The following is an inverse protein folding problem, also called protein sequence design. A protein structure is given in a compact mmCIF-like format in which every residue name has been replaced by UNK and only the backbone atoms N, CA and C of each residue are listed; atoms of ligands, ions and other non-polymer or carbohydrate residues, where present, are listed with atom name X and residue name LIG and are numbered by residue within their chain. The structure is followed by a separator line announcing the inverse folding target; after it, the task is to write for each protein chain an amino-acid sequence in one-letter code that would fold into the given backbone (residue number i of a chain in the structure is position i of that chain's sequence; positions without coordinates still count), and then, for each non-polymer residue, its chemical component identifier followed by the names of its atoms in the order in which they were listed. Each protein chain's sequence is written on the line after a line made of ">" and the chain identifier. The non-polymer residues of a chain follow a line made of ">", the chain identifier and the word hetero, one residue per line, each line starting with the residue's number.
data_IF_997982017490
#
_entry.id   IF_997982017490
#
_cell.length_a   1.000
_cell.length_b   1.000
_cell.length_c   1.000
_cell.angle_alpha   90.00
_cell.angle_beta   90.00
_cell.angle_gamma   90.00
#
_symmetry.space_group_name_H-M   'P 1'
#
loop_
_entity.id
_entity.type
_entity.pdbx_description
1 polymer ?
#
# COMPACT_ATOMS: atom_id res chain seq x y z
N UNK A 1 21.04 3.33 -31.66
CA UNK A 1 19.99 2.47 -31.06
C UNK A 1 19.72 2.63 -29.41
N UNK A 2 18.72 3.16 -29.09
CA UNK A 2 18.15 3.52 -27.57
C UNK A 2 18.79 2.15 -26.93
N UNK A 3 19.49 2.23 -25.97
CA UNK A 3 19.23 1.54 -24.86
C UNK A 3 17.97 2.02 -24.02
N UNK A 4 17.37 1.03 -23.56
CA UNK A 4 16.20 0.92 -22.93
C UNK A 4 16.03 0.88 -21.25
N UNK A 5 15.80 1.44 -20.33
CA UNK A 5 15.89 0.85 -19.23
C UNK A 5 14.46 0.91 -18.55
N UNK A 6 14.28 -0.57 -18.31
CA UNK A 6 12.86 -0.51 -17.66
C UNK A 6 13.14 -0.66 -16.20
N UNK A 7 12.58 0.53 -15.20
CA UNK A 7 12.54 1.03 -13.73
C UNK A 7 11.26 -0.06 -13.25
N UNK A 8 11.67 -1.26 -12.61
CA UNK A 8 10.96 -1.48 -11.56
C UNK A 8 10.28 -1.48 -10.22
N UNK A 9 9.05 -1.17 -9.98
CA UNK A 9 8.90 -0.55 -8.63
C UNK A 9 9.33 -1.50 -7.39
N UNK A 10 10.59 -0.99 -6.73
CA UNK A 10 10.73 -2.21 -5.73
C UNK A 10 9.25 -2.41 -4.42
N UNK A 11 7.93 -1.56 -4.98
CA UNK A 11 6.50 -2.36 -4.07
C UNK A 11 5.86 -2.89 -4.44
N UNK A 12 5.88 -2.99 -5.86
CA UNK A 12 5.14 -3.73 -6.55
C UNK A 12 5.74 -5.24 -6.65
N UNK A 13 6.95 -5.61 -6.32
CA UNK A 13 7.72 -6.97 -6.25
C UNK A 13 7.96 -7.18 -7.93
N UNK A 14 7.84 -8.26 -8.33
CA UNK A 14 8.09 -9.11 -9.86
C UNK A 14 7.33 -8.66 -11.07
N UNK A 15 6.67 -7.48 -10.93
CA UNK A 15 6.02 -7.04 -11.88
C UNK A 15 6.82 -6.56 -12.96
N UNK A 16 6.70 -6.56 -14.30
CA UNK A 16 7.13 -5.99 -15.18
C UNK A 16 5.62 -5.42 -16.00
N UNK A 17 5.91 -3.76 -16.33
CA UNK A 17 4.92 -2.65 -17.28
C UNK A 17 4.95 -3.57 -18.66
N UNK A 18 3.32 -3.86 -18.70
CA UNK A 18 3.28 -4.24 -19.99
C UNK A 18 3.45 -3.24 -21.18
N UNK A 19 4.05 -1.69 -21.38
CA UNK A 19 4.32 -0.78 -21.86
C UNK A 19 6.71 -1.81 -22.15
N UNK A 20 6.79 -1.81 -21.51
CA UNK A 20 8.00 -2.68 -21.41
C UNK A 20 8.31 -4.14 -22.32
N UNK A 21 6.73 -4.44 -22.94
CA UNK A 21 6.61 -6.02 -24.27
C UNK A 21 7.71 -5.85 -25.13
N UNK A 22 6.56 -4.51 -25.58
CA UNK A 22 7.56 -4.57 -27.40
C UNK A 22 9.37 -4.53 -27.02
N UNK A 23 9.37 -3.73 -26.32
CA UNK A 23 11.15 -3.46 -26.39
C UNK A 23 11.73 -4.84 -25.82
N UNK A 24 11.15 -5.51 -24.75
CA UNK A 24 11.87 -6.89 -24.11
C UNK A 24 11.71 -8.09 -25.65
N UNK A 25 10.94 -7.57 -26.49
CA UNK A 25 10.51 -8.84 -27.47
C UNK A 25 11.48 -8.45 -28.84
N UNK A 26 12.00 -6.92 -28.98
CA UNK A 26 12.98 -6.48 -29.98
C UNK A 26 14.23 -6.26 -29.53
N UNK A 27 14.65 -6.34 -28.13
CA UNK A 27 16.27 -6.55 -27.78
C UNK A 27 16.92 -7.74 -28.21
N UNK A 28 18.26 -7.47 -28.29
CA UNK A 28 18.80 -8.36 -28.90
C UNK A 28 19.73 -8.47 -27.85
N UNK A 29 19.76 -8.04 -26.15
CA UNK A 29 20.17 -8.24 -25.14
C UNK A 29 19.25 -7.68 -23.92
N UNK A 30 18.84 -8.17 -23.15
CA UNK A 30 18.21 -8.33 -22.43
C UNK A 30 19.49 -8.48 -21.02
N UNK A 31 19.24 -7.17 -19.98
CA UNK A 31 20.33 -7.19 -18.75
C UNK A 31 19.33 -6.65 -17.76
N UNK A 32 19.75 -7.85 -16.45
CA UNK A 32 19.37 -7.19 -15.20
C UNK A 32 20.32 -6.73 -14.38
N UNK A 33 20.28 -5.52 -13.54
CA UNK A 33 21.44 -5.60 -12.44
C UNK A 33 21.12 -6.44 -11.32
N UNK A 34 21.88 -6.31 -10.01
CA UNK A 34 21.84 -7.01 -9.12
C UNK A 34 20.31 -6.43 -7.88
N UNK A 35 19.75 -5.69 -8.60
CA UNK A 35 18.65 -5.11 -7.90
C UNK A 35 17.40 -5.90 -8.09
N UNK A 36 17.56 -6.34 -9.57
CA UNK A 36 16.37 -7.45 -10.16
C UNK A 36 16.14 -8.63 -9.02
N UNK A 37 15.01 -9.16 -8.57
CA UNK A 37 14.46 -10.28 -8.47
C UNK A 37 15.43 -11.50 -9.25
N UNK A 38 16.11 -12.58 -9.12
CA UNK A 38 16.47 -13.98 -9.38
C UNK A 38 15.02 -14.02 -10.45
N UNK A 39 14.03 -14.63 -10.35
CA UNK A 39 13.07 -15.45 -10.70
C UNK A 39 12.44 -14.47 -12.09
N UNK A 40 12.21 -12.83 -11.90
CA UNK A 40 12.11 -11.92 -13.01
C UNK A 40 12.72 -11.88 -13.63
N UNK A 41 14.24 -11.77 -13.51
CA UNK A 41 15.20 -11.64 -14.70
C UNK A 41 15.52 -13.02 -15.26
N UNK A 42 15.13 -14.31 -14.55
CA UNK A 42 15.02 -15.38 -15.33
C UNK A 42 13.76 -15.53 -16.57
N UNK A 43 12.55 -15.14 -15.80
CA UNK A 43 11.73 -15.09 -16.76
C UNK A 43 11.46 -14.19 -17.84
N UNK A 44 11.91 -13.10 -17.81
CA UNK A 44 12.92 -11.86 -18.90
C UNK A 44 14.08 -12.50 -19.37
N UNK A 45 14.28 -13.58 -19.21
CA UNK A 45 15.57 -14.05 -20.01
C UNK A 45 16.71 -13.11 -20.13
N UNK A 46 16.98 -12.04 -18.93
CA UNK A 46 18.35 -11.34 -18.56
C UNK A 46 19.37 -11.65 -18.31
N UNK A 47 20.31 -11.73 -18.86
CA UNK A 47 21.69 -11.60 -17.87
C UNK A 47 21.94 -11.06 -17.07
N UNK A 48 21.87 -11.56 -15.82
CA UNK A 48 22.59 -10.76 -14.62
C UNK A 48 24.17 -10.40 -15.01
N UNK A 49 23.92 -9.01 -14.38
CA UNK A 49 25.23 -8.42 -14.15
C UNK A 49 26.12 -7.83 -13.35
N UNK A 50 26.74 -7.49 -12.61
CA UNK A 50 27.43 -6.58 -11.87
C UNK A 50 27.55 -5.22 -12.50
N UNK A 51 28.37 -4.62 -13.44
CA UNK A 51 28.38 -3.14 -13.93
C UNK A 51 27.70 -3.33 -15.51
N UNK A 52 26.97 -2.24 -15.70
CA UNK A 52 26.54 -1.88 -17.48
C UNK A 52 27.60 -1.77 -17.94
N UNK A 53 28.03 -2.75 -19.04
CA UNK A 53 29.19 -2.09 -20.12
C UNK A 53 28.52 -1.11 -21.17
N UNK A 54 29.35 -0.38 -21.40
CA UNK A 54 29.02 0.65 -22.37
C UNK A 54 28.40 0.32 -23.57
N UNK A 55 27.79 1.59 -24.06
CA UNK A 55 26.43 1.22 -25.11
C UNK A 55 27.26 0.69 -26.36
N UNK A 56 26.57 -0.13 -27.64
CA UNK A 56 26.79 -0.65 -28.34
C UNK A 56 26.10 -0.64 -29.57
N UNK A 57 26.14 -1.34 -30.74
CA UNK A 57 25.41 -1.28 -31.95
C UNK A 57 23.85 -2.18 -31.54
N UNK A 58 24.09 -2.91 -30.35
CA UNK A 58 22.90 -3.79 -30.44
C UNK A 58 21.69 -3.29 -29.28
N UNK A 59 20.48 -3.57 -29.69
CA UNK A 59 19.45 -3.12 -29.05
C UNK A 59 19.49 -3.55 -27.44
N UNK A 60 19.46 -3.05 -26.63
CA UNK A 60 19.28 -3.32 -25.49
C UNK A 60 18.33 -3.19 -24.43
N UNK A 61 17.81 -3.51 -23.28
CA UNK A 61 17.04 -3.64 -22.27
C UNK A 61 18.13 -3.53 -20.87
N UNK A 62 17.21 -2.81 -19.97
CA UNK A 62 18.50 -2.76 -19.06
C UNK A 62 17.07 -3.07 -17.64
N UNK A 63 17.08 -4.14 -17.52
CA UNK A 63 15.69 -4.03 -15.94
C UNK A 63 16.81 -4.02 -14.76
N UNK A 64 16.32 -2.67 -13.83
CA UNK A 64 16.96 -2.54 -12.36
C UNK A 64 15.59 -1.83 -11.82
N UNK A 65 15.81 -2.04 -10.46
CA UNK A 65 14.98 -1.01 -9.46
C UNK A 65 15.72 0.17 -8.95
N UNK A 66 16.67 0.80 -9.47
CA UNK A 66 18.11 1.62 -8.98
C UNK A 66 17.21 3.14 -10.12
N UNK A 67 16.95 4.01 -9.12
CA UNK A 67 16.41 5.10 -10.07
C UNK A 67 17.47 6.03 -10.80
N UNK A 68 18.97 6.32 -10.22
CA UNK A 68 20.10 6.53 -10.85
C UNK A 68 20.35 6.13 -12.06
N UNK A 69 20.28 4.50 -12.14
CA UNK A 69 20.41 3.98 -13.17
C UNK A 69 19.66 4.55 -14.79
N UNK A 70 18.45 4.48 -14.01
CA UNK A 70 17.29 5.14 -15.16
C UNK A 70 17.36 6.36 -15.62
N UNK A 71 18.41 7.26 -14.79
CA UNK A 71 18.28 8.74 -14.77
C UNK A 71 19.37 9.14 -15.97
N UNK A 72 20.11 7.88 -16.67
CA UNK A 72 20.98 8.49 -17.19
C UNK A 72 20.75 7.77 -18.71
N UNK A 73 19.62 6.95 -18.81
CA UNK A 73 18.81 6.46 -20.23
C UNK A 73 18.52 7.30 -21.02
N UNK A 74 18.44 6.86 -22.37
CA UNK A 74 17.91 7.51 -23.44
C UNK A 74 16.12 7.21 -23.50
N UNK A 75 15.70 6.12 -23.08
CA UNK A 75 14.44 6.05 -22.85
C UNK A 75 14.01 4.83 -21.36
N UNK A 76 13.47 5.59 -21.00
CA UNK A 76 12.99 4.82 -19.42
C UNK A 76 11.44 4.72 -19.65
N UNK A 77 11.45 2.68 -19.29
CA UNK A 77 9.91 2.66 -18.80
C UNK A 77 9.88 2.47 -17.39
N UNK A 78 8.48 3.09 -16.74
CA UNK A 78 8.88 3.22 -15.31
C UNK A 78 7.57 1.53 -15.18
N UNK A 79 7.55 1.20 -13.83
CA UNK A 79 6.46 0.42 -13.47
C UNK A 79 5.12 1.01 -12.91
N UNK A 80 4.37 1.15 -13.31
CA UNK A 80 3.13 2.46 -12.76
C UNK A 80 2.90 1.69 -11.69
N UNK A 81 2.77 3.08 -10.33
CA UNK A 81 2.41 2.78 -9.57
C UNK A 81 1.36 3.14 -9.37
N UNK A 82 0.10 2.66 -8.53
CA UNK A 82 -1.30 3.11 -8.14
C UNK A 82 -1.03 4.20 -6.85
N UNK A 83 -2.08 5.05 -6.92
CA UNK A 83 -2.11 5.85 -5.84
C UNK A 83 -2.65 5.00 -4.70
N UNK A 84 -1.56 5.20 -3.76
CA UNK A 84 -1.78 4.86 -2.27
C UNK A 84 -0.48 3.75 -1.92
N UNK A 85 0.36 3.05 -3.72
CA UNK A 85 1.48 2.11 -3.15
C UNK A 85 2.72 2.47 -2.49
N UNK A 86 2.29 3.76 -1.63
CA UNK A 86 3.76 4.46 -0.84
C UNK A 86 3.05 4.00 0.68
N UNK A 87 2.11 3.38 1.04
CA UNK A 87 1.41 2.52 2.28
C UNK A 87 2.17 1.45 2.38
N UNK A 88 2.90 0.89 1.40
CA UNK A 88 3.53 -0.18 1.28
C UNK A 88 4.94 -0.03 1.98
N UNK A 89 4.98 0.95 2.08
CA UNK A 89 6.59 1.19 1.89
C UNK A 89 6.10 1.46 4.09
N UNK A 90 5.38 2.00 4.29
CA UNK A 90 5.13 2.57 5.69
C UNK A 90 4.96 1.04 6.25
N UNK A 91 3.83 0.34 5.70
CA UNK A 91 4.08 -1.07 6.30
C UNK A 91 5.11 -1.89 6.76
N UNK A 92 6.06 -1.65 5.45
CA UNK A 92 7.62 -2.36 5.81
C UNK A 92 8.54 -1.70 6.67
N UNK A 93 8.74 -0.13 6.80
CA UNK A 93 8.81 0.38 8.17
C UNK A 93 8.37 -0.32 9.10
N UNK A 94 6.99 -0.20 9.36
CA UNK A 94 6.79 -0.40 10.62
C UNK A 94 7.15 -2.27 10.83
N UNK A 95 7.02 -2.89 9.91
CA UNK A 95 7.08 -3.68 10.12
C UNK A 95 8.92 -4.07 11.26
N UNK A 96 9.61 -3.28 10.06
CA UNK A 96 11.49 -3.40 10.66
C UNK A 96 11.31 -2.63 12.00
N UNK A 97 10.41 -1.65 12.25
CA UNK A 97 10.99 -0.83 13.66
C UNK A 97 10.55 -1.73 14.59
N UNK A 98 9.32 -3.12 14.42
CA UNK A 98 8.76 -3.84 15.65
C UNK A 98 10.07 -4.70 15.69
N UNK A 99 10.12 -5.10 14.62
CA UNK A 99 11.16 -6.47 14.59
C UNK A 99 12.28 -6.49 15.34
N UNK A 100 12.63 -7.60 15.45
CA UNK A 100 13.77 -8.01 16.19
C UNK A 100 15.19 -7.41 15.67
N UNK A 101 15.70 -6.41 16.36
CA UNK A 101 16.52 -5.58 15.66
C UNK A 101 16.28 -3.90 15.13
N UNK A 102 15.24 -3.71 15.51
CA UNK A 102 14.49 -2.41 15.23
C UNK A 102 14.53 -2.07 16.44
N UNK A 103 13.18 -0.97 16.54
CA UNK A 103 13.32 0.18 17.62
C UNK A 103 12.71 -0.33 19.13
N UNK A 104 13.64 -0.69 19.74
CA UNK A 104 13.53 -0.78 21.30
C UNK A 104 11.76 -0.45 22.10
N UNK A 105 11.53 0.74 21.60
CA UNK A 105 10.13 1.66 21.79
C UNK A 105 9.06 1.01 21.33
N UNK A 106 9.21 0.76 20.07
CA UNK A 106 8.53 0.04 19.03
C UNK A 106 7.91 -1.56 19.25
N UNK A 107 9.36 -2.03 20.13
CA UNK A 107 8.85 -3.25 20.22
C UNK A 107 7.69 -3.30 22.08
N UNK A 108 8.21 -2.66 22.82
CA UNK A 108 7.72 -2.45 23.93
C UNK A 108 6.07 -2.14 23.98
N UNK A 109 5.44 -1.67 22.67
CA UNK A 109 4.06 -1.10 22.74
C UNK A 109 3.26 -2.41 22.74
N UNK A 110 2.11 -1.78 23.49
CA UNK A 110 0.83 -3.04 23.19
C UNK A 110 -0.55 -2.37 22.52
N UNK A 111 -1.13 -3.00 22.84
CA UNK A 111 -2.50 -2.26 22.10
C UNK A 111 -3.05 -1.11 23.11
N UNK A 112 -2.79 -1.28 24.14
CA UNK A 112 -3.17 -0.91 25.45
C UNK A 112 -2.30 0.71 25.55
N UNK A 113 -0.75 0.59 25.67
CA UNK A 113 -0.28 1.54 25.88
C UNK A 113 -0.36 2.32 24.56
N UNK A 114 -1.22 2.07 23.53
CA UNK A 114 -0.76 2.96 22.37
C UNK A 114 -2.19 4.00 22.05
N UNK A 115 -3.13 3.58 23.23
CA UNK A 115 -4.53 3.97 23.25
C UNK A 115 -4.93 5.83 23.14
N UNK A 116 -3.56 6.22 24.51
CA UNK A 116 -3.58 7.53 25.05
C UNK A 116 -2.99 8.41 22.91
N UNK A 117 -1.97 7.71 22.65
CA UNK A 117 -1.12 8.13 21.63
C UNK A 117 -2.63 8.45 20.61
N UNK A 118 -3.56 7.35 19.99
CA UNK A 118 -4.37 7.12 19.14
C UNK A 118 -5.64 8.45 19.52
N UNK A 119 -6.17 8.64 20.70
CA UNK A 119 -6.94 9.49 20.69
C UNK A 119 -6.01 10.79 20.79
N UNK A 120 -4.71 11.25 21.12
CA UNK A 120 -4.33 12.75 21.37
C UNK A 120 -4.32 12.81 19.46
N UNK A 121 -3.73 11.73 18.38
CA UNK A 121 -3.74 12.57 17.03
C UNK A 121 -5.18 12.17 16.52
N UNK A 122 -6.00 11.85 17.17
CA UNK A 122 -7.45 11.81 16.65
C UNK A 122 -7.78 13.80 16.96
N UNK A 123 -7.30 14.14 17.86
CA UNK A 123 -8.23 15.35 18.42
C UNK A 123 -6.78 16.58 17.53
N UNK A 124 -5.80 15.92 17.34
CA UNK A 124 -4.78 16.90 16.62
C UNK A 124 -5.54 17.15 15.31
N UNK A 125 -5.74 15.98 14.17
CA UNK A 125 -6.02 15.56 13.31
C UNK A 125 -7.84 16.77 13.28
N UNK A 126 -8.33 16.58 14.41
CA UNK A 126 -9.29 17.24 14.58
C UNK A 126 -9.32 18.34 14.73
N UNK A 127 -8.42 19.30 15.38
CA UNK A 127 -7.82 20.61 15.24
C UNK A 127 -7.66 21.47 14.16
N UNK A 128 -6.73 20.30 13.12
CA UNK A 128 -5.84 21.01 11.83
C UNK A 128 -7.28 20.93 10.63
N UNK A 129 -8.37 20.34 10.86
CA UNK A 129 -9.47 20.38 10.03
C UNK A 129 -10.14 21.70 10.55
N UNK A 130 -10.60 22.10 11.64
CA UNK A 130 -10.94 23.26 12.50
C UNK A 130 -10.36 24.59 11.61
N UNK A 131 -8.88 24.62 12.12
CA UNK A 131 -8.30 25.75 11.84
C UNK A 131 -7.67 25.82 10.26
N UNK A 132 -8.65 25.04 9.36
CA UNK A 132 -8.33 24.78 7.91
C UNK A 132 -6.61 24.61 7.33
N UNK A 133 -5.41 24.17 8.27
CA UNK A 133 -4.35 23.99 8.23
C UNK A 133 -4.17 23.07 7.36
N UNK A 134 -4.17 23.04 5.77
CA UNK A 134 -3.93 21.51 4.62
C UNK A 134 -2.20 21.00 5.19
N UNK A 135 -1.37 21.77 6.27
CA UNK A 135 -0.19 20.90 6.11
C UNK A 135 -0.16 20.18 7.33
N UNK A 136 -0.76 20.63 8.19
CA UNK A 136 -0.67 19.90 9.85
C UNK A 136 -1.84 18.33 9.37
N UNK A 137 -3.00 19.08 8.34
CA UNK A 137 -4.05 17.85 7.89
C UNK A 137 -3.19 17.03 7.36
N UNK A 138 -2.55 17.26 6.56
CA UNK A 138 -1.50 16.08 6.49
C UNK A 138 -0.32 15.44 6.97
N UNK A 139 -0.06 15.89 7.90
CA UNK A 139 0.94 15.18 9.13
C UNK A 139 -0.06 14.61 10.01
N UNK A 140 -1.25 15.01 10.93
CA UNK A 140 -2.29 14.25 11.27
C UNK A 140 -2.65 12.87 11.00
N UNK A 141 -2.94 12.97 8.90
CA UNK A 141 -3.15 12.45 8.72
C UNK A 141 -2.53 10.71 8.56
N UNK A 142 -1.18 11.51 8.77
CA UNK A 142 -0.40 10.02 8.49
C UNK A 142 0.19 9.54 10.11
N UNK A 143 -0.12 10.64 11.03
CA UNK A 143 -0.17 10.17 12.71
C UNK A 143 -1.16 9.15 12.92
N UNK A 144 -2.37 9.61 12.42
CA UNK A 144 -3.35 8.71 12.66
C UNK A 144 -3.52 6.70 11.50
N UNK A 145 -3.13 7.66 10.68
CA UNK A 145 -2.66 5.88 10.14
C UNK A 145 -1.40 5.75 10.63
N UNK A 146 -0.34 5.85 11.24
CA UNK A 146 0.86 4.91 11.51
C UNK A 146 -0.02 4.53 13.02
N UNK A 147 -0.93 4.79 13.28
CA UNK A 147 -1.60 4.41 14.94
C UNK A 147 -2.39 2.58 14.31
N UNK A 148 -2.83 3.09 13.43
CA UNK A 148 -3.64 1.66 12.28
C UNK A 148 -2.41 0.51 11.84
N UNK A 149 -1.51 1.17 11.34
CA UNK A 149 0.04 0.26 10.93
C UNK A 149 0.66 0.01 12.34
N UNK A 150 0.54 -0.08 13.61
CA UNK A 150 0.85 -0.63 14.65
C UNK A 150 0.26 -1.24 15.38
N UNK A 151 -1.53 -0.58 15.25
CA UNK A 151 -2.17 -2.11 16.04
C UNK A 151 -2.43 -2.86 14.85
N UNK A 152 -2.17 -3.02 13.75
CA UNK A 152 -2.31 -3.96 12.41
C UNK A 152 -1.04 -4.95 12.49
N UNK A 153 0.04 -4.43 13.32
CA UNK A 153 1.47 -5.25 13.34
C UNK A 153 1.26 -6.24 14.32
N UNK A 154 0.66 -5.35 15.45
CA UNK A 154 0.33 -6.40 16.91
C UNK A 154 -0.62 -7.17 16.41
N UNK A 155 -1.23 -6.97 15.93
CA UNK A 155 -2.42 -8.15 16.07
C UNK A 155 -2.05 -9.15 15.02
N UNK A 156 -1.05 -8.93 14.18
CA UNK A 156 -0.18 -10.16 13.85
C UNK A 156 0.60 -11.35 14.71
N UNK A 157 0.71 -11.48 15.92
CA UNK A 157 1.56 -11.60 16.92
C UNK A 157 1.19 -12.64 17.91
N UNK A 158 -0.50 -12.41 18.38
CA UNK A 158 -1.08 -13.50 18.86
C UNK A 158 -1.23 -14.72 18.15
N UNK A 159 -1.03 -16.18 18.11
CA UNK A 159 -1.26 -17.17 17.52
C UNK A 159 -2.79 -17.16 17.71
N UNK A 160 -3.66 -16.94 18.06
CA UNK A 160 -4.53 -17.17 18.35
C UNK A 160 -5.48 -15.95 17.26
N UNK A 161 -5.83 -16.12 15.97
CA UNK A 161 -7.01 -15.20 15.26
C UNK A 161 -5.71 -14.10 14.95
N UNK A 162 -4.79 -14.35 14.54
CA UNK A 162 -3.74 -13.24 14.12
C UNK A 162 -4.98 -12.22 12.32
N UNK A 163 -4.12 -11.15 12.57
CA UNK A 163 -4.65 -10.49 11.20
C UNK A 163 -3.57 -9.61 10.88
N UNK A 164 -3.68 -9.18 9.76
CA UNK A 164 -2.71 -7.91 8.94
C UNK A 164 -3.35 -6.39 8.99
N UNK A 165 -2.39 -5.81 8.57
CA UNK A 165 -3.45 -4.12 7.59
C UNK A 165 -4.28 -4.50 6.76
N UNK A 166 -4.01 -5.83 5.45
CA UNK A 166 -4.55 -6.56 4.33
C UNK A 166 -5.64 -6.99 4.87
N UNK A 167 -6.51 -7.43 5.92
CA UNK A 167 -7.37 -8.29 6.61
C UNK A 167 -8.39 -6.48 6.93
N UNK A 168 -7.81 -5.96 7.93
CA UNK A 168 -8.49 -4.16 7.86
C UNK A 168 -8.67 -3.84 7.18
N UNK A 169 -8.23 -3.90 5.84
CA UNK A 169 -8.47 -3.13 4.78
C UNK A 169 -9.35 -3.78 3.72
N UNK A 170 -9.39 -5.09 3.42
CA UNK A 170 -10.07 -6.35 3.21
C UNK A 170 -11.78 -6.01 3.48
N UNK A 171 -11.59 -6.07 5.47
CA UNK A 171 -12.94 -5.57 5.91
C UNK A 171 -13.57 -4.33 5.71
N UNK A 172 -12.63 -3.50 5.24
CA UNK A 172 -13.28 -1.73 5.14
C UNK A 172 -13.92 -1.61 4.29
N UNK A 173 -13.27 -2.39 2.85
CA UNK A 173 -13.49 -2.61 1.29
C UNK A 173 -14.98 -3.30 1.64
N UNK A 174 -14.80 -4.63 1.79
CA UNK A 174 -16.43 -5.32 1.67
C UNK A 174 -17.45 -4.38 2.68
N UNK A 175 -17.01 -3.79 3.88
CA UNK A 175 -18.06 -3.07 4.71
C UNK A 175 -18.43 -1.90 3.98
N UNK A 176 -17.67 -1.08 2.92
CA UNK A 176 -18.40 0.14 2.09
C UNK A 176 -18.76 -0.23 0.99
N UNK A 177 -18.81 -0.85 0.57
CA UNK A 177 -18.85 -2.30 -0.94
C UNK A 177 -20.58 -2.71 -0.42
N UNK A 178 -20.48 -3.31 0.91
CA UNK A 178 -21.98 -3.56 1.00
C UNK A 178 -22.61 -2.69 1.10
N UNK A 179 -22.00 -1.63 1.64
CA UNK A 179 -23.11 -0.20 2.20
C UNK A 179 -23.37 0.88 1.27
N UNK A 180 -23.11 0.70 0.04
CA UNK A 180 -23.19 1.84 -1.72
C UNK A 180 -23.55 0.60 -2.18
N UNK A 181 -24.59 -0.43 -2.61
CA UNK A 181 -24.78 -1.10 -3.19
C UNK A 181 -25.27 0.29 -4.46
N UNK A 182 -25.74 0.64 -4.35
CA UNK A 182 -25.94 2.49 -5.44
C UNK A 182 -25.01 2.97 -6.48
N UNK A 183 -23.58 2.40 -5.56
CA UNK A 183 -22.46 2.71 -6.49
C UNK A 183 -21.98 1.43 -7.01
N UNK A 184 -21.65 0.33 -6.67
CA UNK A 184 -20.88 -1.09 -6.42
C UNK A 184 -21.91 -1.84 -7.29
N UNK A 185 -23.27 -1.66 -6.88
CA UNK A 185 -23.83 -2.97 -8.08
C UNK A 185 -25.29 -1.83 -8.82
N UNK A 186 -25.94 -3.01 -9.37
CA UNK A 186 -27.72 -2.12 -10.18
C UNK A 186 -28.38 -1.98 -8.84
N UNK A 187 -28.45 -1.44 -8.16
CA UNK A 187 -29.23 -1.30 -7.29
C UNK A 187 -30.51 0.17 -7.28
N UNK A 188 -31.12 0.55 -6.68
CA UNK A 188 -31.91 1.95 -6.76
C UNK A 188 -30.75 3.00 -6.44
N UNK A 189 -30.50 3.88 -7.53
CA UNK A 189 -29.78 5.18 -7.22
C UNK A 189 -30.54 5.82 -5.94
N UNK A 190 -29.15 6.27 -5.27
CA UNK A 190 -29.66 7.24 -4.35
C UNK A 190 -29.11 8.41 -4.79
N UNK A 191 -29.98 9.93 -4.77
CA UNK A 191 -29.84 10.64 -5.03
C UNK A 191 -29.75 11.69 -3.71
N UNK A 192 -29.93 11.55 -2.67
CA UNK A 192 -29.81 12.00 -1.59
C UNK A 192 -28.72 12.32 -0.47
N UNK A 193 -27.73 13.30 0.14
CA UNK A 193 -27.03 12.15 1.77
C UNK A 193 -27.88 12.08 2.74
N UNK A 194 -29.28 12.42 2.68
CA UNK A 194 -30.35 12.32 3.63
C UNK A 194 -30.53 10.39 3.37
N UNK A 195 -31.00 10.00 2.52
CA UNK A 195 -31.21 8.70 1.58
C UNK A 195 -30.20 7.66 1.85
N UNK A 196 -28.61 8.32 1.43
CA UNK A 196 -27.83 7.78 1.54
C UNK A 196 -27.58 6.87 3.30
N UNK A 197 -27.83 8.26 4.29
CA UNK A 197 -27.51 8.03 5.71
C UNK A 197 -28.77 7.10 6.26
N UNK A 198 -29.67 7.28 5.84
CA UNK A 198 -31.14 6.44 6.17
C UNK A 198 -30.94 5.04 5.89
N UNK A 199 -30.36 4.72 5.02
CA UNK A 199 -29.96 3.20 4.08
C UNK A 199 -28.69 2.76 5.12
N UNK A 200 -27.61 3.37 5.02
CA UNK A 200 -26.33 3.09 6.01
C UNK A 200 -26.54 2.35 7.54
N UNK A 201 -27.73 3.32 8.05
CA UNK A 201 -28.40 3.31 9.27
C UNK A 201 -29.27 1.48 9.36
N UNK A 202 -30.40 1.43 8.47
CA UNK A 202 -30.54 0.31 7.96
C UNK A 202 -29.87 -0.88 7.80
N UNK A 203 -29.01 -0.59 7.12
CA UNK A 203 -28.17 -1.77 6.58
C UNK A 203 -26.98 -2.39 7.89
N UNK A 204 -26.91 -0.95 8.18
CA UNK A 204 -26.00 -1.43 10.15
C UNK A 204 -26.79 -2.18 10.97
N UNK A 205 -28.27 -2.08 11.09
CA UNK A 205 -29.15 -2.86 12.15
C UNK A 205 -29.33 -3.79 11.51
N UNK A 206 -29.50 -4.20 10.04
CA UNK A 206 -29.41 -5.60 9.67
C UNK A 206 -28.20 -6.50 9.93
N UNK A 207 -27.33 -6.02 9.93
CA UNK A 207 -25.73 -6.77 10.50
C UNK A 207 -25.06 -6.48 11.49
N UNK A 208 -25.83 -6.03 12.63
CA UNK A 208 -26.00 -6.18 14.11
C UNK A 208 -26.81 -7.32 14.56
N UNK A 209 -28.65 -7.54 14.01
CA UNK A 209 -29.19 -8.61 14.13
C UNK A 209 -28.17 -9.84 13.60
N UNK A 210 -28.01 -9.55 12.50
CA UNK A 210 -26.89 -11.12 12.12
C UNK A 210 -25.52 -11.40 13.28
N UNK A 211 -24.86 -10.36 13.96
CA UNK A 211 -23.81 -10.39 14.65
C UNK A 211 -24.14 -10.77 15.92
N UNK A 212 -25.12 -10.44 16.49
CA UNK A 212 -25.27 -10.25 18.12
C UNK A 212 -27.05 -10.50 18.61
N UNK A 213 -26.89 -11.23 19.51
CA UNK A 213 -27.94 -11.21 20.25
C UNK A 213 -27.98 -10.59 21.57
N UNK A 214 -26.04 -10.29 21.96
CA UNK A 214 -25.43 -9.71 23.04
C UNK A 214 -24.35 -8.99 22.45
N UNK A 215 -24.10 -8.32 23.21
CA UNK A 215 -22.84 -6.94 22.60
C UNK A 215 -22.96 -6.11 21.20
N UNK A 216 -23.04 -5.02 21.93
CA UNK A 216 -23.03 -4.31 20.63
C UNK A 216 -23.09 -2.62 20.62
N UNK A 217 -22.93 -2.42 22.45
CA UNK A 217 -22.78 -0.94 23.09
C UNK A 217 -21.68 -1.13 23.13
N UNK A 218 -20.54 -0.01 23.10
CA UNK A 218 -19.32 0.44 23.92
C UNK A 218 -19.90 0.97 25.11
N UNK A 219 -19.57 0.48 26.06
CA UNK A 219 -19.61 1.57 27.28
C UNK A 219 -18.11 2.08 27.40
N UNK A 220 -18.67 3.42 27.32
CA UNK A 220 -17.54 4.45 27.46
C UNK A 220 -16.29 3.99 28.52
#
# INVERSE_FOLDING_TARGET
>A
MSDTVVLLSTRLGAVLPAEALPALRGADEVLADGSVRAELASLAGASVIAQLSPPTEAARVLLTTDPAVAAGAEHVITTPEPCGAAVLDAVAVMDTLRSPGGCPWDAEQTHTSLLPYLIEEAYELYGAVEDGDRTALREELGDVLLQVLFHARLAQEPADAPFTIDEVAADLVEKLVARHPHVFADAEKITTAADQQHRWEELKRVEKRRQSSVDGVPLS
#
